data_IF_677953500554
#
_entry.id   IF_677953500554
#
_cell.length_a   1.000
_cell.length_b   1.000
_cell.length_c   1.000
_cell.angle_alpha   90.00
_cell.angle_beta   90.00
_cell.angle_gamma   90.00
#
_symmetry.space_group_name_H-M   'P 1'
#
loop_
_entity.id
_entity.type
_entity.pdbx_description
1 polymer ?
#
# COMPACT_ATOMS: atom_id res chain seq x y z
N UNK A 1 1.06 53.92 11.18
CA UNK A 1 -0.12 53.19 11.37
C UNK A 1 0.17 51.89 10.49
N UNK A 2 0.04 50.98 10.92
CA UNK A 2 0.79 49.78 9.89
C UNK A 2 -0.31 48.89 9.88
N UNK A 3 -0.63 48.75 8.43
CA UNK A 3 -1.99 47.78 8.16
C UNK A 3 -1.47 46.29 7.86
N UNK A 4 -1.70 45.79 8.97
CA UNK A 4 -1.71 44.18 9.10
C UNK A 4 -2.71 43.41 8.29
N UNK A 5 -2.64 42.64 6.57
CA UNK A 5 -3.28 42.08 6.54
C UNK A 5 -3.02 40.46 6.88
N UNK A 6 -4.23 39.85 7.03
CA UNK A 6 -3.88 37.96 7.23
C UNK A 6 -3.99 37.29 6.09
N UNK A 7 -2.78 36.80 5.86
CA UNK A 7 -2.51 35.98 4.52
C UNK A 7 -3.73 34.85 4.81
N UNK A 8 -4.51 34.65 3.91
CA UNK A 8 -5.82 33.94 3.55
C UNK A 8 -4.97 32.13 3.40
N UNK A 9 -5.33 31.04 4.00
CA UNK A 9 -4.28 29.85 4.03
C UNK A 9 -4.56 29.61 2.52
N UNK A 10 -3.87 29.07 1.41
CA UNK A 10 -3.35 29.22 0.08
C UNK A 10 -4.17 27.51 -0.15
N UNK A 11 -5.01 27.85 -1.25
CA UNK A 11 -5.86 26.64 -1.27
C UNK A 11 -4.92 25.57 -1.98
N UNK A 12 -4.47 24.11 -1.42
CA UNK A 12 -3.78 23.11 -1.90
C UNK A 12 -4.52 23.15 -3.15
N UNK A 13 -4.09 23.09 -4.17
CA UNK A 13 -4.02 22.81 -6.10
C UNK A 13 -4.43 21.09 -5.85
N UNK A 14 -5.69 21.20 -6.49
CA UNK A 14 -6.00 19.69 -6.75
C UNK A 14 -5.26 19.52 -7.88
N UNK A 15 -4.35 19.96 -8.61
CA UNK A 15 -3.77 19.86 -9.87
C UNK A 15 -2.22 19.19 -9.23
N UNK A 16 -1.38 19.24 -8.31
CA UNK A 16 -0.44 18.84 -8.15
C UNK A 16 -0.22 17.40 -7.12
N UNK A 17 -1.22 16.79 -7.37
CA UNK A 17 -1.68 15.00 -7.15
C UNK A 17 -1.37 14.80 -8.72
N UNK A 18 -1.71 15.31 -9.18
CA UNK A 18 -1.62 14.50 -11.09
C UNK A 18 -0.65 13.92 -11.85
N UNK A 19 0.72 15.06 -11.23
CA UNK A 19 2.46 14.65 -11.63
C UNK A 19 2.90 13.80 -11.16
N UNK A 20 2.60 12.86 -9.53
CA UNK A 20 3.31 12.65 -9.53
C UNK A 20 3.32 10.75 -9.46
N UNK A 21 2.21 10.28 -9.77
CA UNK A 21 1.60 8.57 -9.98
C UNK A 21 2.47 8.27 -11.32
N UNK A 22 3.08 8.41 -12.30
CA UNK A 22 3.69 8.03 -13.25
C UNK A 22 4.43 6.76 -13.02
N UNK A 23 3.97 6.01 -11.63
CA UNK A 23 5.02 4.53 -11.40
C UNK A 23 3.69 3.50 -11.23
N UNK A 24 2.86 3.20 -12.17
CA UNK A 24 1.45 2.18 -11.66
C UNK A 24 1.74 0.95 -11.17
N UNK A 25 3.16 1.03 -10.33
CA UNK A 25 2.92 -0.48 -9.72
C UNK A 25 1.98 -0.80 -9.53
N UNK A 26 1.10 -2.22 -9.65
CA UNK A 26 0.39 -2.77 -9.02
C UNK A 26 0.59 -3.09 -7.47
N UNK A 27 2.21 -3.58 -7.68
CA UNK A 27 2.19 -3.78 -6.28
C UNK A 27 2.23 -2.89 -5.49
N UNK A 28 2.73 -2.01 -5.61
CA UNK A 28 2.76 -0.31 -4.63
C UNK A 28 1.03 -0.01 -4.49
N UNK A 29 0.32 -0.80 -5.26
CA UNK A 29 -1.21 -0.31 -4.69
C UNK A 29 -1.86 -1.30 -4.49
N UNK A 30 -1.18 -2.67 -4.43
CA UNK A 30 -1.96 -3.47 -3.99
C UNK A 30 -1.39 -3.48 -1.90
N UNK A 31 -0.11 -3.25 -2.12
CA UNK A 31 0.05 -2.96 -0.43
C UNK A 31 -0.16 -1.88 -0.09
N UNK A 32 -0.19 -0.61 -0.79
CA UNK A 32 -0.92 0.68 -0.08
C UNK A 32 -2.47 0.29 0.24
N UNK A 33 -3.33 -0.47 -0.43
CA UNK A 33 -4.45 -1.19 0.00
C UNK A 33 -4.44 -1.73 0.89
N UNK A 34 -3.59 -2.74 1.34
CA UNK A 34 -3.47 -3.70 2.43
C UNK A 34 -3.07 -2.82 4.10
N UNK A 35 -2.44 -1.72 3.40
CA UNK A 35 -2.14 -0.80 4.31
C UNK A 35 -2.99 0.65 4.54
N UNK A 36 -3.86 0.75 4.30
CA UNK A 36 -5.12 1.78 4.04
C UNK A 36 -6.20 1.25 4.56
N UNK A 37 -6.06 0.44 5.64
CA UNK A 37 -7.21 -0.10 6.41
C UNK A 37 -7.41 0.24 7.72
N UNK A 38 -8.29 -0.39 8.64
CA UNK A 38 -8.30 -0.28 10.10
C UNK A 38 -8.03 1.71 10.55
N UNK A 39 -9.03 2.58 10.33
CA UNK A 39 -8.76 4.01 10.27
C UNK A 39 -7.66 4.90 9.87
N UNK A 40 -6.52 4.08 9.33
CA UNK A 40 -5.59 4.20 8.17
C UNK A 40 -5.87 4.67 7.11
N UNK A 41 -5.96 6.11 6.38
CA UNK A 41 -6.59 6.78 5.79
C UNK A 41 -5.22 6.96 4.60
N UNK A 42 -5.53 6.25 3.02
CA UNK A 42 -4.59 6.29 1.97
C UNK A 42 -3.47 7.66 2.51
N UNK A 43 -4.35 8.50 2.87
CA UNK A 43 -3.34 10.19 2.80
C UNK A 43 -2.44 9.69 3.99
N UNK A 44 -2.65 9.13 5.20
CA UNK A 44 -1.78 8.80 6.44
C UNK A 44 -0.42 7.28 5.80
N UNK A 45 -0.89 6.70 4.47
CA UNK A 45 -0.17 5.59 4.47
C UNK A 45 1.43 6.37 3.06
N UNK A 46 -0.01 7.49 2.21
CA UNK A 46 1.16 8.18 1.45
C UNK A 46 2.11 9.23 2.28
N UNK A 47 2.30 9.71 3.32
CA UNK A 47 3.40 10.44 4.16
C UNK A 47 3.99 10.05 4.13
N UNK A 48 4.32 8.89 4.22
CA UNK A 48 5.54 8.08 4.51
C UNK A 48 5.95 6.76 2.77
N UNK A 49 5.45 6.90 1.68
CA UNK A 49 5.22 6.82 0.76
C UNK A 49 7.00 6.47 0.32
N UNK A 50 7.94 7.16 -0.02
CA UNK A 50 8.98 7.46 0.16
C UNK A 50 9.86 6.44 0.46
N UNK A 51 9.92 6.99 2.27
CA UNK A 51 10.67 5.95 2.71
C UNK A 51 10.10 4.43 2.87
N UNK A 52 8.70 3.66 2.51
CA UNK A 52 8.30 2.46 2.14
C UNK A 52 8.92 2.21 0.93
N UNK A 53 9.24 3.05 -0.23
CA UNK A 53 9.84 2.76 -1.56
C UNK A 53 11.86 2.53 -1.27
N UNK A 54 12.28 3.17 -0.47
CA UNK A 54 13.28 3.36 -0.37
C UNK A 54 14.03 2.00 0.46
N UNK A 55 12.81 1.37 1.52
CA UNK A 55 13.22 -0.19 2.28
C UNK A 55 12.84 -0.91 1.15
N UNK A 56 12.38 -0.60 -0.17
CA UNK A 56 12.03 -1.71 -0.94
C UNK A 56 10.54 -2.40 -0.46
N UNK A 57 9.83 -1.77 -0.05
CA UNK A 57 8.47 -2.33 0.95
C UNK A 57 7.46 -2.85 -0.84
N UNK A 58 7.63 -2.20 -1.55
CA UNK A 58 6.85 -2.58 -2.85
C UNK A 58 7.62 -3.43 -3.61
N UNK A 59 8.59 -3.90 -3.55
CA UNK A 59 9.25 -4.92 -4.24
C UNK A 59 8.74 -6.34 -3.71
N UNK A 60 8.03 -6.76 -5.28
CA UNK A 60 7.52 -8.64 -4.96
C UNK A 60 9.33 -9.27 -4.33
N UNK A 61 9.79 -9.47 -4.68
CA UNK A 61 11.44 -10.19 -4.54
C UNK A 61 11.26 -9.96 -2.92
N UNK A 62 11.22 -8.85 -2.81
CA UNK A 62 11.32 -8.91 -0.82
C UNK A 62 10.45 -9.02 -0.06
N UNK A 63 8.89 -9.09 -0.50
CA UNK A 63 7.99 -9.25 0.07
C UNK A 63 7.86 -10.40 0.57
N UNK A 64 8.09 -11.64 -1.14
CA UNK A 64 8.42 -13.54 -1.16
C UNK A 64 9.79 -13.61 0.25
N UNK A 65 10.70 -12.77 0.48
CA UNK A 65 11.88 -13.40 1.55
C UNK A 65 11.63 -13.01 2.93
N UNK A 66 10.73 -11.99 3.48
CA UNK A 66 10.37 -11.23 4.54
C UNK A 66 9.77 -12.27 5.45
N UNK A 67 10.11 -12.64 6.23
CA UNK A 67 9.51 -13.05 7.59
C UNK A 67 8.56 -11.87 8.20
N UNK A 68 7.87 -12.40 9.29
CA UNK A 68 7.51 -11.22 10.28
C UNK A 68 8.04 -10.86 11.01
N UNK A 69 9.15 -10.99 11.33
CA UNK A 69 10.27 -10.47 12.40
C UNK A 69 10.92 -9.37 11.22
N UNK A 70 11.16 -10.02 10.39
CA UNK A 70 11.86 -8.81 9.39
C UNK A 70 10.93 -7.66 8.49
N UNK A 71 9.71 -8.23 8.12
CA UNK A 71 8.47 -7.17 7.23
C UNK A 71 7.79 -6.26 8.85
N UNK A 72 8.21 -6.53 10.41
CA UNK A 72 7.93 -5.85 11.33
C UNK A 72 8.74 -4.52 11.51
N UNK A 73 9.81 -4.98 11.43
CA UNK A 73 11.01 -3.96 11.32
C UNK A 73 11.11 -2.88 10.12
N UNK A 74 10.97 -3.76 8.89
CA UNK A 74 10.84 -2.82 7.54
C UNK A 74 9.70 -1.71 7.86
N UNK A 75 8.46 -2.47 8.31
CA UNK A 75 7.59 -1.29 8.47
C UNK A 75 7.56 -0.04 9.67
N UNK A 76 8.46 -0.51 10.91
CA UNK A 76 8.61 0.49 11.48
C UNK A 76 9.97 1.60 10.84
N UNK A 77 10.93 1.35 9.79
CA UNK A 77 11.74 2.08 9.20
C UNK A 77 11.21 2.41 8.09
N UNK A 78 9.86 2.29 7.40
CA UNK A 78 9.39 2.50 6.77
C UNK A 78 8.48 3.97 7.34
N UNK A 79 8.51 4.28 8.67
CA UNK A 79 7.64 5.19 9.09
C UNK A 79 6.24 4.70 9.20
N UNK A 80 6.03 3.32 8.77
CA UNK A 80 4.63 2.37 9.19
C UNK A 80 4.68 2.14 11.05
N UNK A 81 4.83 2.68 11.57
CA UNK A 81 4.27 2.33 13.03
C UNK A 81 3.49 2.90 13.91
N UNK A 82 2.14 1.93 13.93
CA UNK A 82 1.10 2.06 14.33
C UNK A 82 0.98 1.71 15.75
N UNK A 83 1.48 1.73 16.68
CA UNK A 83 1.85 0.67 18.14
C UNK A 83 1.85 -0.75 17.53
N UNK A 84 2.94 -1.42 18.74
CA UNK A 84 2.65 -2.83 18.84
C UNK A 84 1.99 -3.73 17.84
N UNK A 85 0.62 -3.73 18.53
CA UNK A 85 -0.88 -4.84 17.94
C UNK A 85 -0.89 -4.43 16.42
N UNK A 86 -0.73 -3.09 15.97
CA UNK A 86 -1.12 -2.78 14.62
C UNK A 86 -0.30 -3.24 13.54
N UNK A 87 1.33 -2.92 14.07
CA UNK A 87 2.26 -3.05 12.73
C UNK A 87 2.40 -4.55 13.20
N UNK A 88 2.51 -5.50 13.99
CA UNK A 88 2.09 -6.72 13.94
C UNK A 88 1.34 -7.33 12.95
N UNK A 89 0.08 -6.71 13.20
CA UNK A 89 -1.07 -7.31 12.22
C UNK A 89 -0.71 -6.81 11.38
N UNK A 90 -0.20 -5.70 10.49
CA UNK A 90 0.54 -5.32 9.26
C UNK A 90 1.28 -6.65 8.49
N UNK A 91 2.08 -6.46 9.21
CA UNK A 91 2.89 -7.53 9.16
C UNK A 91 2.71 -8.77 8.68
N UNK A 92 2.12 -9.49 9.48
CA UNK A 92 1.33 -10.90 9.47
C UNK A 92 0.45 -10.91 8.07
N UNK A 93 0.12 -9.66 7.54
CA UNK A 93 -0.61 -9.44 6.07
C UNK A 93 0.05 -9.29 4.81
N UNK A 94 1.20 -8.79 5.30
CA UNK A 94 2.81 -8.70 3.95
C UNK A 94 3.06 -9.75 3.97
N UNK A 95 3.13 -10.34 5.13
CA UNK A 95 3.96 -11.81 5.43
C UNK A 95 2.96 -12.63 4.72
N UNK A 96 1.72 -13.16 4.56
CA UNK A 96 0.80 -13.78 3.71
C UNK A 96 0.59 -13.30 2.59
N UNK A 97 0.77 -12.24 1.92
CA UNK A 97 1.02 -11.63 0.68
C UNK A 97 2.25 -12.61 0.40
N UNK A 98 3.46 -12.32 0.64
CA UNK A 98 4.44 -12.67 0.36
C UNK A 98 4.61 -14.41 0.14
N UNK A 99 3.93 -15.04 1.20
CA UNK A 99 3.48 -16.54 0.98
C UNK A 99 2.78 -16.94 -0.46
N UNK A 100 2.04 -15.99 -0.81
CA UNK A 100 1.20 -15.98 -2.00
C UNK A 100 1.92 -16.13 -3.04
N UNK A 101 2.97 -14.83 -3.08
CA UNK A 101 3.97 -14.47 -4.38
C UNK A 101 4.75 -15.63 -4.14
N UNK A 102 5.17 -16.23 -3.11
CA UNK A 102 6.10 -17.64 -3.44
C UNK A 102 5.91 -19.01 -3.97
N UNK A 103 4.50 -19.05 -3.71
CA UNK A 103 3.61 -20.42 -4.13
C UNK A 103 3.07 -20.04 -5.62
N UNK A 104 2.92 -18.74 -5.93
CA UNK A 104 2.46 -18.66 -7.27
C UNK A 104 3.32 -18.16 -8.52
N UNK A 105 4.46 -17.51 -7.93
CA UNK A 105 5.47 -16.74 -8.66
C UNK A 105 5.03 -15.45 -9.22
N UNK A 106 6.04 -14.65 -9.01
CA UNK A 106 5.58 -13.25 -9.12
C UNK A 106 5.51 -12.86 -10.70
N UNK A 107 5.70 -13.83 -11.94
CA UNK A 107 5.07 -13.50 -12.97
C UNK A 107 3.20 -14.11 -13.10
N UNK A 108 3.09 -14.76 -12.46
CA UNK A 108 1.59 -14.98 -12.54
C UNK A 108 0.90 -14.25 -11.23
N UNK A 109 1.62 -13.98 -10.54
CA UNK A 109 0.78 -12.80 -9.61
C UNK A 109 0.52 -11.86 -10.35
N UNK A 110 1.28 -11.01 -10.92
CA UNK A 110 1.33 -10.09 -12.04
C UNK A 110 0.60 -10.14 -13.15
N UNK A 111 0.77 -11.04 -13.46
CA UNK A 111 -0.31 -11.29 -14.63
C UNK A 111 -1.98 -11.49 -14.35
N UNK A 112 -2.40 -12.12 -12.86
CA UNK A 112 -3.70 -11.84 -12.73
C UNK A 112 -3.85 -10.28 -12.02
N UNK A 113 -2.94 -10.13 -11.49
CA UNK A 113 -3.53 -8.37 -10.49
C UNK A 113 -3.14 -7.78 -11.62
N UNK A 114 -3.06 -7.61 -12.85
CA UNK A 114 -2.93 -6.37 -14.35
C UNK A 114 -3.54 -7.28 -14.85
N UNK A 115 -4.37 -8.46 -15.01
CA UNK A 115 -5.78 -8.50 -15.82
C UNK A 115 -6.75 -7.86 -16.18
N UNK A 116 -7.15 -6.18 -15.47
CA UNK A 116 -8.18 -5.87 -15.27
C UNK A 116 -9.58 -7.00 -14.81
N UNK A 117 -9.79 -8.05 -14.70
CA UNK A 117 -10.43 -8.98 -14.72
C UNK A 117 -10.67 -9.16 -12.74
N UNK A 118 -11.69 -7.93 -12.37
CA UNK A 118 -12.31 -7.77 -10.64
C UNK A 118 -12.76 -9.45 -10.72
N UNK A 119 -13.44 -10.06 -11.02
CA UNK A 119 -13.75 -11.29 -10.75
C UNK A 119 -12.47 -12.54 -10.37
N UNK A 120 -11.69 -12.22 -11.54
CA UNK A 120 -9.83 -12.94 -11.18
C UNK A 120 -9.01 -12.61 -10.33
N UNK A 121 -9.30 -10.91 -9.51
CA UNK A 121 -8.31 -10.91 -8.96
C UNK A 121 -9.02 -11.03 -7.58
N UNK A 122 -10.58 -10.75 -7.33
CA UNK A 122 -11.25 -11.02 -6.42
C UNK A 122 -10.96 -12.73 -6.06
N UNK A 123 -11.19 -13.56 -6.65
CA UNK A 123 -10.78 -14.88 -6.71
C UNK A 123 -9.22 -15.23 -5.94
N UNK A 124 -8.61 -14.92 -6.64
CA UNK A 124 -7.02 -14.67 -6.40
C UNK A 124 -6.98 -14.53 -4.78
N UNK A 125 -6.64 -13.10 -4.80
CA UNK A 125 -6.44 -11.94 -3.58
C UNK A 125 -7.56 -12.88 -2.19
N UNK A 126 -8.60 -12.75 -2.28
CA UNK A 126 -9.46 -13.18 -0.87
C UNK A 126 -8.61 -14.50 -0.38
N UNK A 127 -8.52 -15.88 -0.53
CA UNK A 127 -7.92 -16.40 -0.14
C UNK A 127 -6.83 -16.01 1.10
N UNK A 128 -6.13 -14.84 0.89
CA UNK A 128 -4.97 -14.72 1.29
C UNK A 128 -5.09 -14.22 2.93
N UNK A 129 -4.93 -14.51 4.03
CA UNK A 129 -5.11 -13.65 5.01
C UNK A 129 -4.78 -12.50 5.64
N UNK A 130 -6.10 -11.68 6.01
CA UNK A 130 -6.10 -10.67 5.92
C UNK A 130 -6.10 -9.60 4.83
N UNK A 131 -6.14 -10.10 3.73
CA UNK A 131 -6.80 -9.28 2.29
C UNK A 131 -8.60 -9.75 3.08
N UNK A 132 -8.99 -8.64 2.78
CA UNK A 132 -10.56 -8.49 2.79
C UNK A 132 -11.17 -7.56 1.95
N UNK A 133 -12.37 -7.79 1.76
CA UNK A 133 -13.50 -6.81 0.89
C UNK A 133 -13.02 -5.48 0.68
N UNK A 134 -12.59 -5.10 1.54
CA UNK A 134 -12.05 -2.99 1.76
C UNK A 134 -10.66 -3.28 1.44
N UNK A 135 -10.19 -4.34 1.44
CA UNK A 135 -8.39 -3.98 0.63
C UNK A 135 -8.54 -4.58 -1.00
N UNK A 136 -9.75 -5.60 -1.21
CA UNK A 136 -9.74 -5.09 -2.55
C UNK A 136 -10.90 -4.06 -3.58
N UNK A 137 -11.84 -3.63 -2.22
CA UNK A 137 -12.51 -2.06 -3.16
C UNK A 137 -11.08 -1.20 -3.00
N UNK A 138 -9.94 -1.28 -2.35
CA UNK A 138 -9.13 -0.22 -2.14
C UNK A 138 -8.35 -0.31 -3.25
N UNK A 139 -7.85 -1.75 -3.61
CA UNK A 139 -7.28 -2.07 -5.00
C UNK A 139 -7.48 -1.34 -6.02
N UNK A 140 -9.12 -2.05 -6.00
CA UNK A 140 -9.85 -1.36 -7.62
C UNK A 140 -9.83 -0.15 -7.91
N UNK A 141 -9.93 0.80 -6.48
CA UNK A 141 -9.48 2.19 -6.75
C UNK A 141 -8.58 3.15 -7.03
N UNK A 142 -7.60 2.48 -6.98
CA UNK A 142 -6.14 3.13 -6.90
C UNK A 142 -5.53 2.41 -8.45
N UNK A 143 -6.51 1.11 -8.98
CA UNK A 143 -6.22 0.33 -10.13
C UNK A 143 -7.07 0.92 -11.43
N UNK A 144 -8.44 1.91 -10.97
CA UNK A 144 -9.22 2.56 -11.79
C UNK A 144 -9.87 0.99 -12.11
N UNK A 145 -9.93 0.65 -11.53
CA UNK A 145 -11.03 -0.84 -12.16
C UNK A 145 -12.71 -0.25 -11.69
#
# INVERSE_FOLDING_TARGET
>A
MTNYKPKQPTQMNQQNLQTKYNTNSVWEDLVISILSVNQYTLSKTYANIESMREIGLFNPENLKQWDIQEMNQRLRQGGCERGSFMTNLFAERLTALGILIANQGINNCEKILSSRDKKLITDFLMPVKGIGPKVIQNFFLLQEL
#
